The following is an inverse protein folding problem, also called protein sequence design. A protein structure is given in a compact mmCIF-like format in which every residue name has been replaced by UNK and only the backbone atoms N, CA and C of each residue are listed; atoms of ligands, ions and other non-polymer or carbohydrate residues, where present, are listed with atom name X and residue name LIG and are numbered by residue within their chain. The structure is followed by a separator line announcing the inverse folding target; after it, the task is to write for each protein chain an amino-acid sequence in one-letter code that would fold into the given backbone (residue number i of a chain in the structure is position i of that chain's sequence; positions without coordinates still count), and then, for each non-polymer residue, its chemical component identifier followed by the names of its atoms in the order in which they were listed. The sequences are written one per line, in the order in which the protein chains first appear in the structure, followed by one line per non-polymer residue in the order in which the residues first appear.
data_IF_339465573701
#
_entry.id   IF_339465573701
#
_cell.length_a   1.000
_cell.length_b   1.000
_cell.length_c   1.000
_cell.angle_alpha   90.00
_cell.angle_beta   90.00
_cell.angle_gamma   90.00
#
_symmetry.space_group_name_H-M   'P 1'
#
loop_
_entity.id
_entity.type
_entity.pdbx_description
1 polymer ?
2 non-polymer ?
3 non-polymer ?
#
# COMPACT_ATOMS: atom_id res chain seq x y z
N UNK A 2 8.82 -3.06 11.89
CA UNK A 2 9.96 -3.60 11.08
C UNK A 2 10.25 -2.95 9.71
N UNK A 3 11.55 -2.84 9.43
CA UNK A 3 12.08 -2.29 8.18
C UNK A 3 11.83 -3.20 6.99
N UNK A 4 11.88 -4.51 7.22
CA UNK A 4 11.59 -5.50 6.19
C UNK A 4 10.15 -5.38 5.66
N UNK A 5 9.19 -5.09 6.54
CA UNK A 5 7.81 -4.91 6.13
C UNK A 5 7.68 -3.70 5.23
N UNK A 6 8.30 -2.58 5.60
CA UNK A 6 8.17 -1.35 4.82
C UNK A 6 8.92 -1.45 3.48
N UNK A 7 10.04 -2.18 3.46
CA UNK A 7 10.79 -2.43 2.23
C UNK A 7 9.89 -3.23 1.27
N UNK A 8 9.17 -4.21 1.80
CA UNK A 8 8.30 -5.07 1.01
C UNK A 8 7.11 -4.30 0.45
N UNK A 9 6.49 -3.46 1.28
CA UNK A 9 5.37 -2.60 0.86
C UNK A 9 5.82 -1.60 -0.22
N UNK A 10 6.98 -0.99 0.00
CA UNK A 10 7.51 0.03 -0.86
C UNK A 10 7.89 -0.53 -2.22
N UNK A 11 8.45 -1.74 -2.23
CA UNK A 11 8.83 -2.42 -3.47
C UNK A 11 7.60 -2.59 -4.39
N UNK A 12 6.48 -2.96 -3.79
CA UNK A 12 5.25 -3.23 -4.51
C UNK A 12 4.67 -1.94 -5.10
N UNK A 13 4.66 -0.88 -4.30
CA UNK A 13 4.15 0.41 -4.74
C UNK A 13 4.98 0.93 -5.92
N UNK A 14 6.31 0.86 -5.79
CA UNK A 14 7.22 1.21 -6.87
C UNK A 14 6.96 0.35 -8.11
N UNK A 15 6.77 -0.96 -7.91
CA UNK A 15 6.49 -1.86 -9.03
C UNK A 15 5.23 -1.46 -9.80
N UNK A 16 4.16 -1.18 -9.07
CA UNK A 16 2.85 -0.96 -9.67
C UNK A 16 2.61 0.47 -10.17
N UNK A 17 3.03 1.46 -9.38
CA UNK A 17 2.76 2.88 -9.66
C UNK A 17 3.88 3.62 -10.40
N UNK A 18 5.05 3.01 -10.50
CA UNK A 18 6.16 3.58 -11.26
C UNK A 18 6.74 4.86 -10.68
N UNK A 19 6.60 5.08 -9.37
CA UNK A 19 7.10 6.31 -8.74
C UNK A 19 8.51 6.09 -8.18
N UNK A 20 9.24 7.17 -7.87
CA UNK A 20 10.55 7.04 -7.20
C UNK A 20 10.35 6.55 -5.78
N UNK A 21 11.31 5.76 -5.26
CA UNK A 21 11.25 5.35 -3.85
C UNK A 21 11.12 6.56 -2.92
N UNK A 22 11.85 7.64 -3.21
CA UNK A 22 11.80 8.88 -2.41
C UNK A 22 10.39 9.47 -2.25
N UNK A 23 9.49 9.15 -3.18
CA UNK A 23 8.12 9.65 -3.12
C UNK A 23 7.18 8.79 -2.28
N UNK A 24 7.65 7.60 -1.89
CA UNK A 24 6.84 6.68 -1.11
C UNK A 24 6.98 6.96 0.39
N UNK A 25 6.47 8.10 0.82
CA UNK A 25 6.46 8.49 2.23
C UNK A 25 5.18 7.98 2.88
N UNK A 26 5.20 7.81 4.20
CA UNK A 26 4.01 7.33 4.92
C UNK A 26 2.74 8.17 4.68
N UNK A 27 2.89 9.49 4.65
CA UNK A 27 1.77 10.42 4.45
C UNK A 27 1.28 10.52 3.00
N UNK A 28 2.01 9.93 2.05
CA UNK A 28 1.61 10.01 0.64
C UNK A 28 0.36 9.17 0.33
N UNK A 29 -0.67 9.81 -0.23
CA UNK A 29 -1.87 9.07 -0.60
C UNK A 29 -1.74 8.51 -2.01
N UNK A 30 -2.17 7.26 -2.19
CA UNK A 30 -2.02 6.56 -3.47
C UNK A 30 -2.66 7.33 -4.62
N UNK A 31 -3.87 7.87 -4.40
CA UNK A 31 -4.57 8.60 -5.45
C UNK A 31 -4.07 10.03 -5.63
N UNK A 32 -4.05 10.81 -4.57
CA UNK A 32 -3.73 12.22 -4.71
C UNK A 32 -2.23 12.48 -4.96
N UNK A 33 -1.35 11.65 -4.39
CA UNK A 33 0.10 11.89 -4.50
C UNK A 33 0.84 10.94 -5.45
N UNK A 34 0.41 9.69 -5.54
CA UNK A 34 1.20 8.70 -6.25
C UNK A 34 0.58 8.29 -7.58
N UNK A 35 -0.46 9.00 -8.02
CA UNK A 35 -1.01 8.80 -9.35
C UNK A 35 -1.83 7.54 -9.59
N UNK A 36 -2.13 6.77 -8.55
CA UNK A 36 -2.99 5.57 -8.68
C UNK A 36 -4.44 5.98 -8.96
N UNK A 37 -5.17 5.23 -9.79
CA UNK A 37 -6.64 5.37 -9.80
C UNK A 37 -7.29 4.18 -9.06
N UNK A 38 -8.62 4.14 -8.99
CA UNK A 38 -9.29 3.10 -8.20
C UNK A 38 -8.99 1.67 -8.56
N UNK A 39 -8.82 1.36 -9.85
CA UNK A 39 -8.45 0.02 -10.27
C UNK A 39 -7.05 -0.31 -9.74
N UNK A 40 -6.12 0.64 -9.85
CA UNK A 40 -4.78 0.43 -9.30
C UNK A 40 -4.81 0.11 -7.82
N UNK A 41 -5.62 0.86 -7.06
CA UNK A 41 -5.64 0.71 -5.61
C UNK A 41 -6.14 -0.67 -5.21
N UNK A 42 -7.22 -1.14 -5.83
CA UNK A 42 -7.71 -2.50 -5.56
C UNK A 42 -6.58 -3.48 -5.83
N UNK A 43 -5.90 -3.31 -6.95
CA UNK A 43 -4.79 -4.16 -7.35
C UNK A 43 -3.68 -4.12 -6.31
N UNK A 44 -3.32 -2.94 -5.82
CA UNK A 44 -2.29 -2.86 -4.80
C UNK A 44 -2.66 -3.65 -3.56
N UNK A 45 -3.90 -3.49 -3.10
CA UNK A 45 -4.32 -4.12 -1.87
C UNK A 45 -4.27 -5.64 -2.05
N UNK A 46 -4.71 -6.10 -3.23
CA UNK A 46 -4.70 -7.53 -3.52
C UNK A 46 -3.27 -8.03 -3.40
N UNK A 47 -2.37 -7.27 -3.98
CA UNK A 47 -0.98 -7.63 -4.01
C UNK A 47 -0.35 -7.62 -2.60
N UNK A 48 -0.71 -6.63 -1.77
CA UNK A 48 -0.21 -6.56 -0.40
C UNK A 48 -0.75 -7.69 0.47
N UNK A 49 -2.02 -8.01 0.29
CA UNK A 49 -2.64 -9.13 0.97
C UNK A 49 -1.85 -10.41 0.76
N UNK A 50 -1.38 -10.61 -0.47
CA UNK A 50 -0.78 -11.87 -0.85
C UNK A 50 0.66 -11.93 -0.39
N UNK A 51 1.34 -10.79 -0.48
CA UNK A 51 2.69 -10.65 0.03
C UNK A 51 2.80 -10.96 1.54
N UNK A 52 1.78 -10.61 2.32
CA UNK A 52 1.81 -10.81 3.78
C UNK A 52 0.88 -11.89 4.27
N UNK A 53 0.34 -12.70 3.35
CA UNK A 53 -0.46 -13.88 3.69
C UNK A 53 -1.60 -13.53 4.63
N UNK A 54 -2.32 -12.48 4.30
CA UNK A 54 -3.41 -12.02 5.15
C UNK A 54 -4.58 -11.61 4.27
N UNK A 55 -5.78 -11.69 4.83
CA UNK A 55 -6.99 -11.24 4.13
C UNK A 55 -7.44 -9.93 4.79
N UNK A 56 -7.68 -8.90 3.97
CA UNK A 56 -8.22 -7.62 4.43
C UNK A 56 -9.71 -7.57 4.08
N UNK A 57 -10.57 -7.16 5.02
CA UNK A 57 -12.00 -7.02 4.71
C UNK A 57 -12.27 -5.79 3.83
N UNK A 58 -13.42 -5.79 3.14
CA UNK A 58 -13.90 -4.61 2.39
C UNK A 58 -13.85 -3.34 3.25
N UNK A 59 -14.49 -3.39 4.42
CA UNK A 59 -14.54 -2.27 5.37
C UNK A 59 -13.16 -1.67 5.72
N UNK A 60 -12.18 -2.52 6.04
CA UNK A 60 -10.81 -2.06 6.36
C UNK A 60 -10.02 -1.55 5.14
N UNK A 61 -10.15 -2.21 4.00
CA UNK A 61 -9.44 -1.77 2.79
C UNK A 61 -9.84 -0.36 2.32
N UNK A 62 -11.09 0.01 2.56
CA UNK A 62 -11.60 1.32 2.21
C UNK A 62 -10.96 2.46 3.03
N UNK A 63 -10.39 2.12 4.19
CA UNK A 63 -9.75 3.11 5.08
C UNK A 63 -8.31 3.40 4.68
N UNK A 64 -7.80 2.59 3.74
CA UNK A 64 -6.41 2.68 3.25
C UNK A 64 -6.19 3.73 2.13
N UNK A 65 -6.15 5.02 2.48
CA UNK A 65 -5.76 6.09 1.54
C UNK A 65 -4.23 6.21 1.30
N UNK A 66 -3.42 6.04 2.35
CA UNK A 66 -1.97 6.38 2.31
C UNK A 66 -1.04 5.18 2.50
N UNK A 67 0.22 5.33 2.12
CA UNK A 67 1.24 4.31 2.40
C UNK A 67 1.23 3.92 3.90
N UNK A 68 1.20 4.91 4.79
CA UNK A 68 1.16 4.64 6.22
C UNK A 68 -0.06 3.84 6.65
N UNK A 69 -1.20 4.08 6.00
CA UNK A 69 -2.44 3.35 6.32
C UNK A 69 -2.24 1.87 6.02
N UNK A 70 -1.57 1.57 4.91
CA UNK A 70 -1.32 0.19 4.53
C UNK A 70 -0.38 -0.50 5.51
N UNK A 71 0.74 0.17 5.86
CA UNK A 71 1.68 -0.39 6.84
C UNK A 71 1.03 -0.59 8.20
N UNK A 72 0.20 0.36 8.63
CA UNK A 72 -0.53 0.21 9.88
C UNK A 72 -1.40 -1.04 9.94
N UNK A 73 -2.12 -1.32 8.86
CA UNK A 73 -2.95 -2.50 8.84
C UNK A 73 -2.12 -3.79 8.95
N UNK A 74 -1.08 -3.89 8.12
CA UNK A 74 -0.14 -5.01 8.18
C UNK A 74 0.39 -5.19 9.58
N UNK A 75 0.83 -4.10 10.20
CA UNK A 75 1.44 -4.14 11.54
C UNK A 75 0.48 -4.53 12.66
N UNK A 76 -0.82 -4.33 12.45
CA UNK A 76 -1.83 -4.73 13.40
C UNK A 76 -2.37 -6.17 13.21
N UNK A 77 -1.83 -6.92 12.24
CA UNK A 77 -2.26 -8.31 12.00
C UNK A 77 -1.22 -9.36 12.42
X LIG B 1 -11.26 5.98 -8.47
X LIG B 1 -10.96 7.18 -7.50
X LIG B 1 -12.80 5.88 -8.78
X LIG B 1 -13.74 5.11 -8.04
X LIG B 1 -15.07 5.65 -8.52
X LIG B 1 -15.53 4.70 -9.62
X LIG B 1 -16.07 5.62 -7.37
X LIG B 1 -14.74 7.16 -8.93
X LIG B 1 -15.53 8.08 -8.21
X LIG B 1 -14.56 7.56 -10.46
X LIG B 1 -15.08 6.97 -11.39
X LIG B 1 -13.79 8.62 -10.68
X LIG B 1 -10.54 6.11 -9.76
X LIG C 1 7.17 -5.55 12.10
X LIG D 1 0.66 7.04 11.20
#
# INVERSE_FOLDING_TARGET
GMADTLERVTKIIVDRLGVDEADVKLEASFKEDLGADSLDVVELVMELEDEFDMEISDEDAEKIATVGDAVNYIQNQQ
SXM P24 O26 O27 C28 C29 C30 C31 C32 O33 C34 O35 N36 O10
PT PT
PT PT
#
